data_IF_854750934926
#
_entry.id   IF_854750934926
#
_cell.length_a   1.000
_cell.length_b   1.000
_cell.length_c   1.000
_cell.angle_alpha   90.00
_cell.angle_beta   90.00
_cell.angle_gamma   90.00
#
_symmetry.space_group_name_H-M   'P 1'
#
loop_
_entity.id
_entity.type
_entity.pdbx_description
1 polymer ?
#
# COMPACT_ATOMS: atom_id res chain seq x y z
N UNK A 1 2.51 -15.83 19.25
CA UNK A 1 2.22 -14.48 18.44
C UNK A 1 2.77 -14.51 17.46
N UNK A 2 2.10 -14.60 16.57
CA UNK A 2 3.17 -13.87 15.31
C UNK A 2 3.88 -13.69 14.91
N UNK A 3 4.84 -13.01 14.56
CA UNK A 3 5.87 -12.02 13.98
C UNK A 3 5.75 -11.52 12.57
N UNK A 4 5.83 -11.05 11.75
CA UNK A 4 6.11 -10.05 10.69
C UNK A 4 7.24 -10.97 10.21
N UNK A 5 7.93 -11.82 9.67
CA UNK A 5 9.27 -11.88 9.01
C UNK A 5 9.72 -10.97 7.71
N UNK A 6 9.16 -10.77 6.98
CA UNK A 6 9.27 -9.95 5.75
C UNK A 6 7.55 -9.54 5.22
N UNK A 7 7.68 -8.38 4.49
CA UNK A 7 6.95 -8.04 3.58
C UNK A 7 7.96 -7.38 2.18
N UNK A 8 7.31 -7.82 0.94
CA UNK A 8 7.74 -7.46 -0.31
C UNK A 8 6.70 -7.97 -1.08
N UNK A 9 6.83 -6.88 -2.59
CA UNK A 9 5.61 -6.71 -3.47
C UNK A 9 6.23 -7.65 -4.81
N UNK A 10 5.31 -8.02 -4.95
CA UNK A 10 4.94 -9.72 -5.91
C UNK A 10 4.84 -8.81 -7.27
N UNK A 11 5.61 -8.82 -7.98
CA UNK A 11 5.56 -8.22 -9.26
C UNK A 11 4.50 -9.52 -10.39
N UNK A 12 4.55 -10.72 -10.19
CA UNK A 12 4.07 -11.03 -11.00
C UNK A 12 2.39 -11.52 -10.89
N UNK A 13 2.13 -10.88 -9.65
CA UNK A 13 0.77 -11.20 -9.09
C UNK A 13 0.13 -9.79 -8.58
N UNK A 14 0.95 -8.41 -8.71
CA UNK A 14 0.97 -7.29 -8.31
C UNK A 14 0.07 -7.26 -6.71
N UNK A 15 0.83 -8.08 -5.95
CA UNK A 15 0.57 -8.02 -4.52
C UNK A 15 1.93 -7.56 -3.94
N UNK A 16 1.57 -7.30 -2.38
CA UNK A 16 2.70 -7.08 -1.87
C UNK A 16 2.21 -8.09 -0.77
N UNK A 17 2.78 -9.32 0.03
CA UNK A 17 3.00 -10.32 0.66
C UNK A 17 3.61 -10.11 1.72
N UNK A 18 3.22 -10.68 3.14
CA UNK A 18 3.24 -10.61 4.43
C UNK A 18 3.92 -11.86 4.85
N UNK A 19 5.12 -11.99 5.01
CA UNK A 19 5.08 -13.29 5.72
C UNK A 19 5.52 -13.85 7.54
N UNK A 20 4.46 -14.42 8.04
CA UNK A 20 4.87 -14.28 9.60
C UNK A 20 5.19 -15.78 9.80
N UNK A 21 5.54 -15.43 11.35
CA UNK A 21 6.73 -16.29 12.10
C UNK A 21 5.52 -18.13 12.04
N UNK A 22 4.25 -17.93 11.80
CA UNK A 22 3.48 -19.07 12.34
C UNK A 22 3.47 -19.60 10.53
N UNK A 23 4.09 -19.46 9.69
CA UNK A 23 4.10 -19.91 8.32
C UNK A 23 2.81 -19.02 7.62
N UNK A 24 1.79 -18.11 7.93
CA UNK A 24 0.76 -17.78 7.45
C UNK A 24 1.46 -16.53 6.05
N UNK A 25 0.83 -16.31 5.34
CA UNK A 25 1.23 -15.34 4.54
C UNK A 25 -0.10 -14.66 3.87
N UNK A 26 -0.04 -13.57 3.65
CA UNK A 26 -1.07 -12.70 3.35
C UNK A 26 -1.02 -11.67 2.57
N UNK A 27 -1.63 -11.51 1.33
CA UNK A 27 -0.85 -11.23 0.17
C UNK A 27 -2.22 -10.13 -0.48
N UNK A 28 -2.16 -8.73 -0.62
CA UNK A 28 -2.22 -7.32 -0.51
C UNK A 28 -2.28 -7.44 -1.76
N UNK A 29 -3.80 -7.09 -2.62
CA UNK A 29 -3.92 -7.02 -4.49
C UNK A 29 -3.90 -5.39 -3.96
N UNK A 30 -3.00 -5.18 -4.91
CA UNK A 30 -2.74 -3.79 -5.09
C UNK A 30 -3.44 -3.05 -6.05
N UNK A 31 -4.04 -3.59 -7.24
CA UNK A 31 -4.82 -3.29 -8.34
C UNK A 31 -6.21 -2.62 -7.79
N UNK A 32 -6.30 -3.75 -6.66
CA UNK A 32 -7.94 -4.11 -6.14
C UNK A 32 -7.72 -2.77 -5.14
N UNK A 33 -6.50 -2.13 -4.48
CA UNK A 33 -6.79 -1.51 -3.81
C UNK A 33 -7.12 -0.42 -4.06
N UNK A 34 -5.92 0.32 -5.17
CA UNK A 34 -6.28 1.70 -6.13
C UNK A 34 -7.19 1.53 -7.00
N UNK A 35 -8.13 0.21 -7.06
CA UNK A 35 -9.41 0.63 -8.16
C UNK A 35 -10.00 1.07 -7.02
N UNK A 36 -10.18 1.20 -5.79
CA UNK A 36 -11.20 1.50 -4.97
C UNK A 36 -10.94 2.36 -4.57
N UNK A 37 -10.05 3.28 -4.37
CA UNK A 37 -9.22 4.35 -3.18
C UNK A 37 -8.56 5.64 -4.36
N UNK A 38 -7.80 5.09 -5.11
CA UNK A 38 -7.25 6.07 -5.96
C UNK A 38 -8.15 6.88 -7.21
N UNK A 39 -8.39 8.41 -6.93
CA UNK A 39 -9.05 8.05 -8.31
C UNK A 39 -9.03 9.17 -9.60
N UNK A 40 -7.39 9.10 -9.46
CA UNK A 40 -6.54 9.56 -10.30
C UNK A 40 -4.82 9.45 -10.78
N UNK A 41 -4.67 9.56 -11.65
CA UNK A 41 -3.12 9.06 -11.80
C UNK A 41 -2.03 9.58 -10.92
N UNK A 42 -2.31 10.92 -10.04
CA UNK A 42 -0.98 11.10 -9.04
C UNK A 42 -1.37 10.28 -7.57
N UNK A 43 -2.63 9.96 -7.66
CA UNK A 43 -3.18 8.89 -6.56
C UNK A 43 -2.46 7.52 -6.76
N UNK A 44 -2.59 7.27 -7.68
CA UNK A 44 -1.71 5.80 -7.88
C UNK A 44 -0.84 6.04 -8.15
N UNK A 45 0.11 7.06 -8.32
CA UNK A 45 1.85 7.10 -8.06
C UNK A 45 2.21 7.45 -7.23
N UNK A 46 1.68 7.74 -6.22
CA UNK A 46 1.78 8.02 -4.86
C UNK A 46 1.76 6.53 -4.11
N UNK A 47 0.74 5.29 -4.24
CA UNK A 47 0.72 4.17 -4.00
C UNK A 47 1.56 3.67 -4.66
N UNK A 48 1.89 3.38 -6.07
CA UNK A 48 3.48 2.91 -6.68
C UNK A 48 4.00 3.40 -5.46
N UNK A 49 4.50 4.77 -5.33
CA UNK A 49 5.66 4.59 -4.92
C UNK A 49 6.10 3.66 -3.61
N UNK A 50 4.91 3.83 -2.46
CA UNK A 50 5.05 3.37 -1.41
C UNK A 50 5.14 1.60 -1.88
N UNK A 51 4.61 1.06 -2.77
CA UNK A 51 4.94 -0.32 -2.81
C UNK A 51 6.16 -0.50 -3.11
N UNK A 52 6.87 0.55 -4.25
CA UNK A 52 7.96 -0.16 -4.49
C UNK A 52 9.38 0.16 -3.79
N UNK A 53 9.23 1.18 -2.38
CA UNK A 53 9.95 1.81 -1.87
C UNK A 53 9.67 1.55 -0.62
N UNK A 54 8.74 1.31 -0.23
CA UNK A 54 8.40 0.69 1.64
C UNK A 54 7.24 0.07 1.70
N UNK A 55 7.13 -1.03 1.08
CA UNK A 55 5.86 -2.17 1.28
C UNK A 55 5.69 -2.22 2.59
N UNK A 56 6.41 -2.08 3.18
CA UNK A 56 5.47 -1.95 4.99
C UNK A 56 4.62 -0.87 5.01
N UNK A 57 4.98 -0.11 4.63
CA UNK A 57 4.33 1.34 5.18
C UNK A 57 2.83 1.04 4.13
N UNK A 58 3.25 0.40 2.99
CA UNK A 58 1.81 0.28 2.00
C UNK A 58 1.16 -0.56 3.35
N UNK A 59 1.30 -1.83 3.49
CA UNK A 59 0.53 -2.60 4.41
C UNK A 59 -0.23 -2.41 5.43
N UNK A 60 0.85 -1.42 6.18
CA UNK A 60 -0.11 -0.90 7.23
C UNK A 60 -0.68 0.18 7.06
N UNK A 61 -1.00 1.13 5.80
CA UNK A 61 -1.82 1.93 5.99
C UNK A 61 -3.50 0.92 5.07
N UNK A 62 -3.05 -0.04 4.48
CA UNK A 62 -4.40 -0.84 4.14
C UNK A 62 -4.80 -1.56 5.27
N UNK A 63 -4.00 -2.05 5.69
CA UNK A 63 -4.93 -3.14 7.11
C UNK A 63 -5.45 -2.27 8.14
N UNK A 64 -4.77 -1.10 8.49
CA UNK A 64 -5.57 -0.46 9.26
C UNK A 64 -6.57 0.68 8.71
N UNK A 65 -6.59 0.51 7.68
CA UNK A 65 -8.11 1.16 6.71
C UNK A 65 -7.38 2.68 6.69
N UNK A 66 -6.30 3.05 6.35
CA UNK A 66 -5.82 4.42 6.17
C UNK A 66 -5.43 4.72 5.00
N UNK A 67 -5.86 4.06 3.91
CA UNK A 67 -5.28 4.50 2.64
C UNK A 67 -5.65 6.06 2.51
N UNK A 68 -7.38 5.82 2.23
CA UNK A 68 -7.75 7.34 1.79
C UNK A 68 -7.01 8.43 2.46
N UNK A 69 -7.17 8.12 4.08
CA UNK A 69 -6.46 9.37 4.61
C UNK A 69 -5.61 9.60 4.31
N UNK A 70 -4.59 8.69 3.85
CA UNK A 70 -2.84 9.31 2.94
C UNK A 70 -3.11 9.52 1.92
N UNK A 71 -3.99 9.21 1.17
CA UNK A 71 -4.03 10.31 -0.10
C UNK A 71 -4.57 11.11 0.08
N UNK A 72 -5.51 11.51 0.63
CA UNK A 72 -6.23 13.00 0.79
C UNK A 72 -5.31 13.90 1.81
N UNK A 73 -4.30 13.33 2.58
CA UNK A 73 -3.08 14.37 2.97
C UNK A 73 -2.14 14.99 1.88
N UNK A 74 -1.71 13.61 0.87
CA UNK A 74 -0.54 14.07 -0.20
C UNK A 74 -1.32 14.80 -1.18
N UNK A 75 -2.54 14.55 -1.38
CA UNK A 75 -3.22 15.35 -2.65
C UNK A 75 -3.02 16.61 -1.95
N UNK A 76 -3.68 17.12 -0.46
CA UNK A 76 -3.57 18.32 -0.29
C UNK A 76 -2.86 18.77 -0.14
N UNK A 77 -1.87 18.31 0.25
CA UNK A 77 -0.24 19.31 0.64
C UNK A 77 0.02 19.61 -0.85
N UNK A 78 -0.04 18.65 -1.89
CA UNK A 78 0.25 19.06 -3.33
C UNK A 78 -0.63 19.84 -3.54
N UNK A 79 -1.65 20.58 -3.54
CA UNK A 79 -2.69 20.79 -4.06
C UNK A 79 -2.01 22.93 -3.40
N UNK A 80 -1.57 22.78 -2.04
CA UNK A 80 -1.46 23.77 -1.50
C UNK A 80 -0.21 24.52 -2.03
N UNK A 81 0.51 23.57 -2.52
CA UNK A 81 1.65 23.75 -2.89
C UNK A 81 1.71 25.09 -4.40
N UNK A 82 0.71 24.57 -4.93
CA UNK A 82 0.59 25.76 -6.43
C UNK A 82 0.07 27.09 -6.10
#
# INVERSE_FOLDING_TARGET
MEKLISCAFNMDTACVELHFTDGSIYSINCTAVENEVADNLYERSELDYLIYNDPLAYADLVLNGDVEAYLNAVTEYQTYEN
#
